data_IF_242343986648
#
_entry.id   IF_242343986648
#
_cell.length_a   1.000
_cell.length_b   1.000
_cell.length_c   1.000
_cell.angle_alpha   90.00
_cell.angle_beta   90.00
_cell.angle_gamma   90.00
#
_symmetry.space_group_name_H-M   'P 1'
#
loop_
_entity.id
_entity.type
_entity.pdbx_description
1 polymer ?
#
# COMPACT_ATOMS: atom_id res chain seq x y z
N UNK A 1 1.03 -18.26 -9.61
CA UNK A 1 0.14 -18.02 -10.95
C UNK A 1 0.87 -17.43 -12.08
N UNK A 2 0.89 -17.10 -12.96
CA UNK A 2 0.90 -15.82 -13.81
C UNK A 2 -0.22 -15.43 -14.14
N UNK A 3 0.02 -14.08 -13.89
CA UNK A 3 -1.40 -13.18 -14.58
C UNK A 3 -1.04 -12.19 -15.50
N UNK A 4 -1.77 -11.48 -16.24
CA UNK A 4 -1.95 -11.05 -17.38
C UNK A 4 -3.20 -10.15 -16.85
N UNK A 5 -2.73 -8.55 -16.97
CA UNK A 5 -3.69 -7.82 -17.05
C UNK A 5 -3.99 -6.98 -18.25
N UNK A 6 -5.04 -6.15 -18.33
CA UNK A 6 -5.04 -5.17 -19.72
C UNK A 6 -3.37 -4.67 -20.50
N UNK A 7 -2.83 -4.50 -19.57
CA UNK A 7 -1.48 -3.42 -19.74
C UNK A 7 -0.50 -3.98 -19.43
N UNK A 8 -0.43 -4.95 -18.43
CA UNK A 8 0.86 -5.24 -17.79
C UNK A 8 0.84 -7.06 -17.90
N UNK A 9 2.02 -7.65 -17.25
CA UNK A 9 1.99 -8.76 -16.84
C UNK A 9 2.62 -9.35 -15.30
N UNK A 10 1.77 -10.02 -14.61
CA UNK A 10 2.34 -10.45 -13.52
C UNK A 10 2.22 -11.36 -13.10
N UNK A 11 3.08 -12.23 -11.48
CA UNK A 11 3.13 -13.22 -10.96
C UNK A 11 2.37 -12.99 -9.44
N UNK A 12 1.27 -14.18 -9.39
CA UNK A 12 1.04 -14.02 -7.78
C UNK A 12 0.82 -15.79 -6.47
N UNK A 13 1.35 -15.01 -5.77
CA UNK A 13 1.20 -16.67 -4.76
C UNK A 13 0.45 -15.78 -3.70
N UNK A 14 -0.02 -16.96 -2.93
CA UNK A 14 -0.48 -17.02 -2.01
C UNK A 14 -0.02 -18.40 -1.13
N UNK A 15 0.23 -18.37 0.92
CA UNK A 15 0.29 -19.13 1.33
C UNK A 15 0.08 -18.74 3.15
N UNK A 16 -0.80 -19.78 3.03
CA UNK A 16 -1.20 -19.96 4.74
C UNK A 16 -0.55 -20.90 5.62
N UNK A 17 0.38 -21.72 4.84
CA UNK A 17 1.21 -22.42 5.67
C UNK A 17 2.67 -22.04 5.42
N UNK A 18 3.30 -20.86 4.68
CA UNK A 18 4.60 -20.25 4.68
C UNK A 18 4.89 -19.86 6.19
N UNK A 19 6.14 -20.95 7.02
CA UNK A 19 6.42 -20.83 8.30
C UNK A 19 7.12 -19.20 7.95
N UNK A 20 7.17 -18.69 9.33
CA UNK A 20 7.88 -17.18 9.38
C UNK A 20 7.12 -16.09 8.83
N UNK A 21 5.87 -16.21 8.18
CA UNK A 21 5.55 -15.38 7.74
C UNK A 21 3.60 -14.99 8.83
N UNK A 22 3.51 -13.70 8.99
CA UNK A 22 2.34 -13.48 9.61
C UNK A 22 1.56 -12.68 9.17
N UNK A 23 2.12 -11.32 7.82
CA UNK A 23 0.71 -10.85 7.42
C UNK A 23 1.85 -10.01 6.42
N UNK A 24 2.38 -11.18 5.86
CA UNK A 24 3.37 -10.95 4.78
C UNK A 24 2.50 -10.51 3.58
N UNK A 25 1.86 -9.42 3.35
CA UNK A 25 1.03 -8.74 2.08
C UNK A 25 2.29 -8.05 1.32
N UNK A 26 3.23 -9.18 0.62
CA UNK A 26 4.07 -7.98 -0.36
C UNK A 26 4.23 -8.38 -2.05
N UNK A 27 4.35 -6.94 -2.34
CA UNK A 27 4.10 -6.52 -4.20
C UNK A 27 5.00 -5.65 -4.34
N UNK A 28 5.53 -5.72 -5.77
CA UNK A 28 6.15 -4.79 -6.08
C UNK A 28 5.90 -4.81 -7.74
N UNK A 29 6.00 -3.12 -8.21
CA UNK A 29 5.65 -2.98 -9.37
C UNK A 29 7.10 -2.65 -10.12
N UNK A 30 7.03 -3.25 -11.85
CA UNK A 30 8.42 -1.99 -12.52
C UNK A 30 8.02 -2.01 -13.61
N UNK A 31 8.16 -1.19 -13.62
CA UNK A 31 7.91 0.35 -14.89
C UNK A 31 9.20 0.65 -15.37
N UNK A 32 8.97 1.47 -16.96
CA UNK A 32 9.98 1.38 -17.47
C UNK A 32 10.62 2.63 -16.81
N UNK A 33 10.00 3.47 -15.76
CA UNK A 33 10.82 4.75 -15.19
C UNK A 33 11.52 4.43 -13.77
N UNK A 34 10.89 3.10 -13.31
CA UNK A 34 11.60 2.74 -11.87
C UNK A 34 11.07 1.68 -11.48
N UNK A 35 10.86 1.40 -9.92
CA UNK A 35 10.02 -0.02 -9.37
C UNK A 35 9.73 0.97 -8.26
N UNK A 36 8.64 -0.08 -7.72
CA UNK A 36 8.07 0.10 -6.26
C UNK A 36 8.04 -1.15 -5.70
N UNK A 37 8.41 -0.98 -4.46
CA UNK A 37 8.26 -2.38 -3.35
C UNK A 37 7.76 -2.59 -2.04
N UNK A 38 6.81 -2.72 -1.98
CA UNK A 38 5.96 -2.95 -0.61
C UNK A 38 5.79 -4.34 0.28
N UNK A 39 6.09 -3.96 1.39
CA UNK A 39 5.51 -5.23 2.49
C UNK A 39 4.68 -4.82 3.55
N UNK A 40 3.41 -5.36 3.87
CA UNK A 40 2.53 -5.05 4.78
C UNK A 40 3.44 -5.20 6.51
N UNK A 41 4.56 -6.42 6.71
CA UNK A 41 5.02 -6.37 7.47
C UNK A 41 5.61 -5.73 8.23
N UNK A 42 6.52 -4.22 7.36
CA UNK A 42 7.15 -3.39 7.43
C UNK A 42 6.11 -2.30 6.67
N UNK A 43 4.66 -2.07 7.49
CA UNK A 43 3.35 -1.36 6.34
C UNK A 43 3.65 0.05 6.34
N UNK A 44 4.94 0.71 6.96
CA UNK A 44 5.16 2.23 7.17
C UNK A 44 6.53 2.55 6.31
N UNK A 45 6.90 1.28 5.36
CA UNK A 45 8.04 1.91 4.01
C UNK A 45 7.57 1.29 2.63
N UNK A 46 7.91 2.53 2.04
CA UNK A 46 7.51 2.32 0.62
C UNK A 46 9.13 2.42 0.15
N UNK A 47 9.37 1.38 -0.67
CA UNK A 47 10.72 1.53 -1.51
C UNK A 47 10.60 1.75 -2.92
N UNK A 48 11.35 2.82 -3.39
CA UNK A 48 11.31 3.16 -4.73
C UNK A 48 12.84 3.31 -5.25
N UNK A 49 12.87 2.83 -6.53
CA UNK A 49 13.82 3.13 -7.39
C UNK A 49 13.55 4.56 -8.56
N UNK A 50 14.41 4.93 -9.21
CA UNK A 50 13.89 5.80 -10.03
C UNK A 50 15.61 5.84 -11.03
N UNK A 51 15.30 6.15 -12.35
CA UNK A 51 16.55 6.54 -12.98
C UNK A 51 17.42 7.51 -12.71
N UNK A 52 18.78 7.52 -12.33
CA UNK A 52 19.84 7.99 -11.99
C UNK A 52 20.02 7.69 -10.31
N UNK A 53 19.32 6.80 -9.73
CA UNK A 53 19.43 6.58 -8.15
C UNK A 53 20.07 4.93 -8.37
N UNK A 54 20.91 5.29 -7.68
CA UNK A 54 22.06 3.55 -7.36
C UNK A 54 21.36 2.32 -6.89
N UNK A 55 19.86 2.91 -6.28
CA UNK A 55 19.66 1.81 -5.67
C UNK A 55 18.11 1.84 -5.45
N UNK A 56 17.46 1.17 -4.52
CA UNK A 56 15.99 1.52 -3.87
C UNK A 56 16.37 2.46 -2.63
N UNK A 57 15.51 3.51 -2.86
CA UNK A 57 15.42 4.66 -1.82
C UNK A 57 14.09 4.28 -0.84
N UNK A 58 14.41 3.92 0.84
CA UNK A 58 13.51 3.79 1.60
C UNK A 58 12.30 5.31 1.94
N UNK A 59 11.33 5.14 1.26
CA UNK A 59 9.62 6.55 1.88
C UNK A 59 9.84 5.73 3.16
N UNK A 60 9.61 6.31 3.91
CA UNK A 60 8.35 6.12 5.61
C UNK A 60 7.71 7.17 5.73
N UNK A 61 6.21 6.52 6.00
CA UNK A 61 5.46 7.13 6.17
C UNK A 61 5.24 8.24 7.05
N UNK A 62 4.52 9.33 6.43
CA UNK A 62 4.23 10.35 7.76
C UNK A 62 3.42 11.55 6.51
N UNK A 63 3.30 12.67 7.32
CA UNK A 63 2.64 14.23 7.54
C UNK A 63 1.96 13.92 5.14
N UNK A 64 3.37 13.79 5.01
CA UNK A 64 3.09 13.90 3.59
C UNK A 64 1.98 13.27 2.56
N UNK A 65 1.91 12.08 3.14
CA UNK A 65 0.84 10.60 2.71
C UNK A 65 -0.47 11.29 2.98
N UNK A 66 -0.93 10.75 2.42
CA UNK A 66 -2.45 10.61 2.12
C UNK A 66 -3.13 10.34 3.72
N UNK A 67 -4.10 10.89 3.99
CA UNK A 67 -4.63 10.26 5.57
C UNK A 67 -3.44 9.87 7.29
N UNK A 68 -2.44 10.06 6.69
CA UNK A 68 -1.67 10.41 8.17
C UNK A 68 -2.00 11.28 8.96
N UNK A 69 -1.95 12.55 8.33
CA UNK A 69 -2.08 14.00 9.61
C UNK A 69 -3.55 13.81 10.45
N UNK A 70 -4.49 13.13 9.88
CA UNK A 70 -5.79 12.98 10.71
C UNK A 70 -5.03 12.03 11.87
N UNK A 71 -4.22 10.87 12.15
CA UNK A 71 -3.85 10.04 13.11
C UNK A 71 -2.73 11.22 14.00
N UNK A 72 -1.85 11.52 13.14
CA UNK A 72 -0.76 12.05 13.70
C UNK A 72 -0.14 13.05 12.77
N UNK A 73 0.63 14.39 13.40
CA UNK A 73 0.83 15.66 12.72
C UNK A 73 2.65 15.39 12.84
N UNK A 74 3.01 14.97 12.75
CA UNK A 74 4.50 14.56 13.28
C UNK A 74 5.00 13.12 12.48
N UNK A 75 5.98 13.63 11.80
CA UNK A 75 6.87 11.97 11.20
C UNK A 75 7.56 11.18 12.35
N UNK A 76 7.82 9.76 11.61
CA UNK A 76 8.09 9.03 12.69
C UNK A 76 7.75 8.03 13.51
N UNK A 77 6.08 8.14 13.80
CA UNK A 77 5.40 7.48 14.53
C UNK A 77 4.42 6.94 13.13
N UNK A 78 4.84 5.46 13.66
CA UNK A 78 4.23 4.32 12.60
C UNK A 78 2.92 4.41 12.73
N UNK A 79 1.95 4.47 11.65
CA UNK A 79 0.74 3.96 11.37
C UNK A 79 0.72 1.88 12.10
N UNK A 80 -0.73 2.14 12.33
CA UNK A 80 -0.68 0.79 12.33
C UNK A 80 -1.94 0.11 11.67
N UNK A 81 -2.25 -1.15 11.91
CA UNK A 81 -3.58 -2.07 10.93
C UNK A 81 -4.37 -1.43 11.25
N UNK A 82 -4.89 -1.11 12.49
CA UNK A 82 -6.30 -0.59 12.68
C UNK A 82 -6.71 0.65 12.41
N UNK A 83 -5.50 1.50 11.85
CA UNK A 83 -5.69 3.11 11.07
C UNK A 83 -6.36 2.56 10.01
N UNK A 84 -6.15 1.75 9.23
CA UNK A 84 -6.43 1.25 8.18
C UNK A 84 -8.17 1.05 7.90
N UNK A 85 -8.59 0.74 9.08
CA UNK A 85 -9.93 0.09 8.82
C UNK A 85 -10.90 1.31 9.55
N UNK A 86 -10.01 2.02 10.41
CA UNK A 86 -10.74 3.64 10.60
C UNK A 86 -10.61 4.44 9.02
N UNK A 87 -9.84 4.32 8.07
CA UNK A 87 -9.91 5.55 6.98
C UNK A 87 -10.90 4.62 6.02
N UNK A 88 -11.31 3.19 6.07
CA UNK A 88 -11.87 2.49 5.10
C UNK A 88 -13.82 2.88 5.84
N UNK A 89 -13.72 3.28 6.95
CA UNK A 89 -14.65 3.66 7.98
C UNK A 89 -15.41 4.73 7.58
N UNK A 90 -14.18 5.78 7.34
CA UNK A 90 -14.45 7.00 6.76
C UNK A 90 -14.89 6.49 5.47
N UNK A 91 -14.17 6.32 4.61
CA UNK A 91 -14.63 6.42 2.64
C UNK A 91 -16.18 5.87 2.59
N UNK A 92 -16.46 4.81 3.31
CA UNK A 92 -17.56 4.06 3.61
C UNK A 92 -18.46 5.29 3.78
N UNK A 93 -18.34 5.79 4.96
CA UNK A 93 -19.12 7.19 5.87
C UNK A 93 -19.51 8.28 4.75
N UNK A 94 -18.48 8.36 4.19
CA UNK A 94 -18.20 9.62 3.28
C UNK A 94 -19.15 9.16 1.74
N UNK A 95 -19.24 7.93 1.78
CA UNK A 95 -20.29 7.27 0.40
C UNK A 95 -21.87 7.24 0.95
N UNK A 96 -21.50 6.85 1.98
CA UNK A 96 -23.73 6.50 2.43
C UNK A 96 -23.94 8.58 2.55
N UNK A 97 -22.79 9.53 2.60
CA UNK A 97 -23.05 10.76 2.54
C UNK A 97 -23.59 11.49 1.47
N UNK A 98 -23.20 10.81 0.65
CA UNK A 98 -23.48 11.44 -1.42
C UNK A 98 -22.17 11.55 -2.00
N UNK A 99 -21.05 11.83 -1.29
CA UNK A 99 -19.74 11.75 -2.09
C UNK A 99 -19.54 10.15 -2.94
N UNK A 100 -18.38 10.89 -3.62
CA UNK A 100 -18.53 9.21 -4.79
C UNK A 100 -17.85 8.37 -4.33
N UNK A 101 -18.36 7.29 -4.25
CA UNK A 101 -17.53 5.74 -3.87
C UNK A 101 -16.37 5.76 -4.44
N UNK A 102 -14.96 5.86 -3.76
CA UNK A 102 -13.80 5.42 -4.00
C UNK A 102 -13.08 4.01 -4.17
N UNK A 103 -14.42 3.12 -3.44
CA UNK A 103 -13.78 1.69 -3.23
C UNK A 103 -14.81 0.72 -4.14
N UNK A 104 -14.62 -0.19 -3.94
CA UNK A 104 -14.79 -1.68 -4.38
C UNK A 104 -16.42 -1.42 -3.78
N UNK A 105 -17.61 -1.82 -4.50
CA UNK A 105 -19.01 -2.15 -4.38
C UNK A 105 -19.36 -3.45 -4.93
N UNK A 106 -20.53 -3.92 -4.98
CA UNK A 106 -21.25 -5.26 -5.56
C UNK A 106 -21.41 -5.42 -6.66
N UNK A 107 -21.52 -4.11 -7.63
CA UNK A 107 -21.71 -3.77 -8.95
C UNK A 107 -20.78 -4.39 -9.40
#
# INVERSE_FOLDING_TARGET
MAVRFAQAHGSFARSRVARGRKCRLQWETHGSQGTIVFCQENMNELWIHRPGEAGLVRYVTGPDQPDFLVFCPAPGHNSGFNEQMIIKAQDLLMAIAGAPNTGPDFA
#
